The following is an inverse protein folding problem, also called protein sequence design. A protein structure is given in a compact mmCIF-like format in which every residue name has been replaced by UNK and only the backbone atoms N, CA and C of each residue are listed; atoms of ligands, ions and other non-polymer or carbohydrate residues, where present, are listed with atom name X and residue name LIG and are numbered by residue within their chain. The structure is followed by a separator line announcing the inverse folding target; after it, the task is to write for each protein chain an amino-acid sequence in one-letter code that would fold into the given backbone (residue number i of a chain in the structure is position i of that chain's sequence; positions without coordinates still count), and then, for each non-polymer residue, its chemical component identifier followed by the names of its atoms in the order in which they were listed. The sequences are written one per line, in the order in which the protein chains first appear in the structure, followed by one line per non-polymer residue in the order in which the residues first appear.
data_IF_757100976931
#
_entry.id   IF_757100976931
#
_cell.length_a   1.000
_cell.length_b   1.000
_cell.length_c   1.000
_cell.angle_alpha   90.00
_cell.angle_beta   90.00
_cell.angle_gamma   90.00
#
_symmetry.space_group_name_H-M   'P 1'
#
loop_
_entity.id
_entity.type
_entity.pdbx_description
1 polymer ?
#
# COMPACT_ATOMS: atom_id res chain seq x y z
N UNK A 1 -12.74 2.10 -9.33
CA UNK A 1 -13.09 2.60 -7.63
C UNK A 1 -11.76 1.98 -7.14
N UNK A 2 -11.56 2.34 -5.94
CA UNK A 2 -9.88 1.87 -5.42
C UNK A 2 -9.97 1.96 -3.68
N UNK A 3 -9.61 1.08 -3.24
CA UNK A 3 -9.52 1.35 -1.38
C UNK A 3 -7.89 1.35 -2.07
N UNK A 4 -7.46 2.46 -0.64
CA UNK A 4 -6.03 1.95 -0.32
C UNK A 4 -6.20 1.28 1.49
N UNK A 5 -5.07 0.24 1.26
CA UNK A 5 -4.96 -0.41 2.52
C UNK A 5 -3.99 0.50 3.03
N UNK A 6 -3.52 0.47 4.57
CA UNK A 6 -2.18 0.68 5.12
C UNK A 6 -2.14 -0.29 6.66
N UNK A 7 -1.05 -0.84 6.94
CA UNK A 7 -0.82 -1.31 7.79
C UNK A 7 -0.21 -0.16 8.89
N UNK A 8 -0.43 -0.21 9.88
CA UNK A 8 -0.07 0.54 11.11
C UNK A 8 0.11 -0.01 12.77
N UNK A 9 1.06 0.38 12.96
CA UNK A 9 1.45 0.33 14.05
C UNK A 9 2.40 0.84 14.84
N UNK A 10 1.94 2.33 15.69
CA UNK A 10 2.70 3.95 16.40
C UNK A 10 2.89 4.10 15.44
N UNK A 11 1.74 4.41 14.37
CA UNK A 11 2.17 5.56 12.91
C UNK A 11 1.71 6.75 13.41
N UNK A 12 1.15 7.07 14.05
CA UNK A 12 0.11 8.62 14.12
C UNK A 12 0.42 9.78 13.33
N UNK A 13 1.78 9.99 12.97
CA UNK A 13 2.55 10.78 12.56
C UNK A 13 3.02 10.68 11.09
N UNK A 14 2.83 9.47 10.63
CA UNK A 14 2.96 9.10 9.48
C UNK A 14 1.56 9.30 8.62
N UNK A 15 0.54 8.61 9.55
CA UNK A 15 -0.64 8.52 8.59
C UNK A 15 -1.42 9.80 8.58
N UNK A 16 -1.23 11.14 9.60
CA UNK A 16 -1.50 12.60 8.87
C UNK A 16 -0.90 12.97 7.84
N UNK A 17 0.29 12.28 7.70
CA UNK A 17 0.96 13.02 5.95
C UNK A 17 0.25 12.26 5.05
N UNK A 18 0.76 11.23 5.13
CA UNK A 18 -0.49 9.55 4.04
C UNK A 18 -1.27 9.56 3.91
N UNK A 19 -2.34 9.71 4.69
CA UNK A 19 -3.84 9.53 4.69
C UNK A 19 -4.40 10.73 3.33
N UNK A 20 -4.22 12.01 3.77
CA UNK A 20 -4.57 13.45 2.54
C UNK A 20 -3.66 12.96 1.05
N UNK A 21 -2.95 12.34 0.77
CA UNK A 21 -2.26 11.96 -0.68
C UNK A 21 -2.92 10.83 -0.86
N UNK A 22 -4.02 10.05 -0.52
CA UNK A 22 -4.99 9.27 -0.60
C UNK A 22 -6.07 9.11 -1.08
N UNK A 23 -6.52 11.00 -1.34
CA UNK A 23 -8.11 11.50 -1.68
C UNK A 23 -8.50 11.29 -2.61
N UNK A 24 -7.79 10.34 -3.84
CA UNK A 24 -8.39 10.14 -5.11
C UNK A 24 -8.15 8.55 -4.84
N UNK A 25 -8.14 8.33 -3.98
CA UNK A 25 -8.90 6.53 -3.60
C UNK A 25 -10.60 6.80 -3.03
N UNK A 26 -11.25 5.93 -2.86
CA UNK A 26 -12.85 5.87 -3.06
C UNK A 26 -12.96 5.46 -1.44
N UNK A 27 -12.06 4.75 -0.61
CA UNK A 27 -11.74 4.18 0.75
C UNK A 27 -10.61 3.82 0.77
N UNK A 28 -10.28 4.48 2.76
CA UNK A 28 -9.09 4.43 3.00
C UNK A 28 -9.06 3.02 4.25
N UNK A 29 -8.74 2.10 3.91
CA UNK A 29 -8.56 1.58 5.25
C UNK A 29 -7.22 1.20 6.29
N UNK A 30 -7.50 1.49 7.61
CA UNK A 30 -6.37 0.99 8.03
C UNK A 30 -6.49 -0.06 8.86
N UNK A 31 -5.22 -0.98 9.21
CA UNK A 31 -5.28 -2.11 10.21
C UNK A 31 -4.04 -1.34 11.04
N UNK A 32 -4.85 -1.52 11.52
CA UNK A 32 -4.16 -0.94 13.60
C UNK A 32 -3.40 -2.17 13.99
N UNK A 33 -2.37 -2.71 14.23
CA UNK A 33 -1.72 -3.40 14.74
C UNK A 33 -1.37 -3.59 16.43
N UNK A 34 -2.43 -3.01 16.98
CA UNK A 34 -1.98 -3.04 19.01
C UNK A 34 -1.42 -1.64 18.90
N UNK A 35 -2.22 -0.68 18.34
CA UNK A 35 -0.67 0.57 18.92
C UNK A 35 -1.67 1.06 20.40
N UNK A 36 0.24 1.44 20.38
CA UNK A 36 -0.54 2.40 21.98
C UNK A 36 -0.58 3.80 21.89
N UNK A 37 -0.35 4.03 20.97
CA UNK A 37 -0.32 5.77 20.57
C UNK A 37 -1.26 6.27 20.02
N UNK A 38 -1.62 7.79 19.29
CA UNK A 38 -3.13 8.52 18.53
C UNK A 38 -3.11 7.95 17.31
N UNK A 39 -2.52 6.56 16.62
CA UNK A 39 -2.82 5.90 15.25
C UNK A 39 -4.11 5.10 15.01
N UNK A 40 -5.05 5.03 15.67
CA UNK A 40 -6.59 4.81 15.36
C UNK A 40 -7.25 5.98 15.60
N UNK A 41 -7.09 6.57 16.84
CA UNK A 41 -7.89 7.97 16.69
C UNK A 41 -7.89 9.22 15.45
N UNK A 42 -6.44 9.25 14.82
CA UNK A 42 -5.65 10.20 13.79
C UNK A 42 -6.53 9.65 12.63
N UNK A 43 -6.65 7.93 12.28
CA UNK A 43 -6.66 7.72 11.35
C UNK A 43 -8.03 7.73 11.35
N UNK A 44 -9.61 7.67 12.15
CA UNK A 44 -10.72 7.98 11.72
C UNK A 44 -11.11 9.06 11.86
N UNK A 45 -10.05 10.38 12.24
CA UNK A 45 -9.89 11.46 12.43
C UNK A 45 -9.87 12.04 10.54
N UNK A 46 -9.23 11.47 10.10
CA UNK A 46 -9.04 11.74 8.56
C UNK A 46 -9.53 10.51 7.60
N UNK A 47 -10.71 10.17 8.08
CA UNK A 47 -11.84 9.15 7.24
C UNK A 47 -11.35 7.96 6.63
N UNK A 48 -10.71 7.64 7.50
CA UNK A 48 -10.32 5.49 7.50
C UNK A 48 -10.94 5.01 8.01
N UNK A 49 -11.80 3.54 7.37
CA UNK A 49 -12.23 2.87 8.41
C UNK A 49 -10.87 2.22 8.94
N UNK A 50 -11.45 1.58 10.34
CA UNK A 50 -10.21 0.91 11.27
C UNK A 50 -10.73 -0.12 11.18
N UNK A 51 -9.43 -1.23 10.86
CA UNK A 51 -9.19 -2.68 11.54
C UNK A 51 -8.86 -2.94 12.15
N UNK A 52 -8.79 -4.04 13.75
CA UNK A 52 -7.83 -4.12 14.27
C UNK A 52 -7.49 -5.49 14.73
N UNK A 53 -6.70 -5.83 14.70
CA UNK A 53 -5.77 -6.94 14.41
C UNK A 53 -4.76 -7.12 15.23
N UNK A 54 -4.22 -8.35 15.93
CA UNK A 54 -2.87 -8.37 16.79
C UNK A 54 -2.15 -9.44 16.00
N UNK A 55 -2.17 -9.71 14.52
CA UNK A 55 -1.42 -11.15 13.94
C UNK A 55 0.03 -10.34 13.60
N UNK A 56 1.17 -11.01 14.09
CA UNK A 56 2.56 -10.71 13.83
C UNK A 56 2.43 -11.21 12.36
N UNK A 57 1.71 -11.69 11.57
CA UNK A 57 1.87 -12.12 10.42
C UNK A 57 1.16 -11.41 9.27
N UNK A 58 2.27 -10.43 8.95
CA UNK A 58 2.10 -9.33 7.30
C UNK A 58 1.39 -9.84 6.48
N UNK A 59 0.86 -10.88 5.85
CA UNK A 59 0.30 -11.79 4.95
C UNK A 59 -1.07 -11.93 5.48
N UNK A 60 -1.39 -11.82 6.49
CA UNK A 60 -2.79 -12.00 7.40
C UNK A 60 -3.57 -10.90 7.27
N UNK A 61 -2.65 -9.72 7.79
CA UNK A 61 -3.14 -8.37 7.92
C UNK A 61 -3.64 -7.79 6.71
N UNK A 62 -2.60 -8.15 5.73
CA UNK A 62 -2.94 -7.68 4.37
C UNK A 62 -4.01 -8.42 3.50
N UNK A 63 -4.38 -9.77 3.92
CA UNK A 63 -5.60 -10.43 3.56
C UNK A 63 -7.14 -10.40 4.48
N UNK A 64 -6.89 -9.73 5.32
CA UNK A 64 -7.74 -9.13 6.11
C UNK A 64 -8.12 -8.08 5.67
N UNK A 65 -7.58 -6.87 5.28
CA UNK A 65 -7.43 -5.68 4.68
C UNK A 65 -8.30 -6.00 3.35
N UNK A 66 -7.74 -7.13 2.76
CA UNK A 66 -8.26 -6.68 1.10
C UNK A 66 -9.83 -7.33 1.03
N UNK A 67 -9.80 -8.56 1.95
CA UNK A 67 -11.12 -9.21 1.97
C UNK A 67 -11.72 -7.83 2.84
N UNK A 68 -11.92 -7.25 3.41
CA UNK A 68 -12.42 -6.03 4.12
C UNK A 68 -12.96 -4.87 2.78
N UNK A 69 -11.82 -4.78 1.95
CA UNK A 69 -12.32 -3.55 1.13
C UNK A 69 -13.68 -3.77 0.11
N UNK A 70 -14.17 -2.61 -0.15
CA UNK A 70 -15.50 -2.23 -1.01
C UNK A 70 -15.45 -2.27 -2.33
N UNK A 71 -13.81 -1.56 -2.84
CA UNK A 71 -13.37 -1.59 -4.43
C UNK A 71 -13.05 -2.45 -4.92
N UNK A 72 -13.19 -2.89 -6.06
CA UNK A 72 -12.21 -3.77 -7.06
C UNK A 72 -10.66 -3.99 -6.84
N UNK A 73 -10.35 -2.53 -6.89
CA UNK A 73 -8.99 -2.43 -6.78
C UNK A 73 -8.45 -1.85 -5.45
N UNK A 74 -7.42 -1.89 -5.10
CA UNK A 74 -6.86 -2.50 -3.81
C UNK A 74 -5.16 -2.37 -4.04
N UNK A 75 -4.87 -0.98 -3.42
CA UNK A 75 -3.55 -0.29 -3.37
C UNK A 75 -3.62 -0.68 -1.99
N UNK A 76 -1.98 -1.11 -1.65
CA UNK A 76 -1.38 -1.53 -0.55
C UNK A 76 -0.31 -0.78 -0.53
N UNK A 77 -0.17 -0.03 0.74
CA UNK A 77 1.03 1.12 0.84
C UNK A 77 1.05 0.96 2.91
N UNK A 78 2.65 1.07 2.99
CA UNK A 78 3.30 1.60 4.22
C UNK A 78 2.66 2.67 4.70
N UNK A 79 2.55 2.83 6.16
CA UNK A 79 2.25 4.24 6.79
C UNK A 79 3.34 5.11 6.66
N UNK A 80 4.62 4.63 6.51
CA UNK A 80 5.75 4.99 6.13
C UNK A 80 6.43 5.45 4.72
N UNK A 81 5.68 4.95 3.90
CA UNK A 81 5.42 5.49 2.35
C UNK A 81 4.67 6.72 1.91
N UNK A 82 4.96 6.98 0.50
CA UNK A 82 4.40 8.54 0.37
C UNK A 82 4.19 8.17 -1.49
N UNK A 83 3.39 8.98 -1.71
CA UNK A 83 2.68 8.95 -3.03
C UNK A 83 2.64 10.01 -3.86
N UNK A 84 3.15 10.14 -4.88
CA UNK A 84 3.21 11.29 -5.60
C UNK A 84 2.03 12.03 -6.83
N UNK A 85 1.86 12.85 -6.70
CA UNK A 85 0.41 13.27 -7.54
C UNK A 85 0.95 12.60 -9.10
N UNK A 86 2.07 12.60 -9.47
CA UNK A 86 2.48 11.64 -10.63
C UNK A 86 2.03 10.20 -10.96
N UNK A 87 1.94 9.67 -9.39
CA UNK A 87 2.04 8.28 -9.19
C UNK A 87 0.88 7.88 -9.63
N UNK A 88 -0.29 8.67 -8.08
CA UNK A 88 -1.82 8.82 -8.65
C UNK A 88 -2.63 8.87 -9.91
N UNK A 89 -2.03 9.64 -10.37
CA UNK A 89 -2.57 9.71 -12.12
C UNK A 89 -2.12 8.91 -12.45
N UNK A 90 -1.10 8.16 -12.79
CA UNK A 90 -0.79 6.68 -13.14
C UNK A 90 -1.24 5.67 -13.06
N UNK A 91 -1.38 5.28 -11.53
CA UNK A 91 -2.12 4.49 -10.51
C UNK A 91 -3.84 4.45 -11.59
N UNK A 92 -4.50 6.23 -11.68
CA UNK A 92 -5.71 5.83 -12.07
C UNK A 92 -5.88 6.17 -13.72
N UNK A 93 -4.98 5.90 -14.31
CA UNK A 93 -4.70 5.62 -16.05
C UNK A 93 -4.56 4.58 -15.86
N UNK A 94 -4.08 3.51 -15.35
CA UNK A 94 -3.98 2.11 -15.56
C UNK A 94 -4.68 1.29 -15.09
N UNK A 95 -5.75 1.93 -14.28
CA UNK A 95 -7.07 1.21 -13.45
C UNK A 95 -7.71 1.42 -14.43
N UNK A 96 -8.17 2.40 -15.18
CA UNK A 96 -8.62 2.35 -16.62
C UNK A 96 -8.93 1.71 -17.80
N UNK A 97 -7.18 1.30 -18.15
CA UNK A 97 -6.95 0.73 -18.95
C UNK A 97 -7.59 -1.01 -18.97
N UNK A 98 -7.65 -0.99 -17.89
CA UNK A 98 -7.88 -2.63 -17.79
C UNK A 98 -6.63 -3.88 -18.46
N UNK A 99 -5.82 -3.43 -18.03
CA UNK A 99 -4.82 -4.10 -19.39
C UNK A 99 -3.96 -4.99 -18.38
N UNK A 100 -3.92 -4.90 -17.14
CA UNK A 100 -3.18 -6.13 -16.22
C UNK A 100 -4.62 -6.17 -14.93
N UNK A 101 -4.45 -7.01 -14.06
CA UNK A 101 -4.83 -7.34 -12.81
C UNK A 101 -3.80 -7.25 -11.70
N UNK A 102 -2.85 -6.90 -11.85
CA UNK A 102 -1.95 -6.61 -10.75
C UNK A 102 -0.70 -5.69 -11.45
N UNK A 103 -0.39 -5.19 -10.64
CA UNK A 103 0.89 -3.47 -10.94
C UNK A 103 1.81 -3.72 -9.78
N UNK A 104 2.94 -3.99 -10.53
CA UNK A 104 4.32 -3.67 -9.93
C UNK A 104 4.67 -2.22 -9.55
N UNK A 105 4.91 -1.44 -8.45
CA UNK A 105 5.61 0.08 -8.07
C UNK A 105 6.34 -0.18 -7.64
N UNK A 106 7.70 0.51 -8.48
CA UNK A 106 8.68 0.91 -7.64
C UNK A 106 9.11 1.43 -6.60
N UNK A 107 9.73 0.81 -5.68
CA UNK A 107 10.05 1.87 -4.28
C UNK A 107 11.15 2.42 -4.40
N UNK A 108 11.49 3.82 -3.82
CA UNK A 108 13.00 4.46 -3.50
C UNK A 108 13.27 5.04 -2.12
N UNK A 109 13.64 4.09 -1.37
CA UNK A 109 14.06 4.22 0.30
C UNK A 109 15.08 5.58 -0.17
N UNK A 110 14.87 6.62 0.70
CA UNK A 110 15.51 7.56 0.93
C UNK A 110 16.36 7.51 2.43
N UNK A 111 17.37 7.87 2.48
CA UNK A 111 18.53 8.01 3.40
C UNK A 111 18.69 9.64 3.62
N UNK A 112 18.81 10.04 4.22
CA UNK A 112 19.31 11.62 4.66
C UNK A 112 19.08 12.88 3.42
N UNK A 113 17.23 11.95 3.05
CA UNK A 113 17.37 13.34 2.14
C UNK A 113 17.56 12.62 0.36
N UNK A 114 18.55 11.59 0.04
CA UNK A 114 19.06 11.05 -0.82
C UNK A 114 18.68 9.74 -1.33
N UNK A 115 18.34 8.98 -2.63
CA UNK A 115 18.22 7.92 -2.73
C UNK A 115 18.83 6.63 -2.28
N UNK A 116 18.40 5.58 -1.68
CA UNK A 116 19.80 4.37 -1.54
C UNK A 116 20.09 3.89 -2.96
N UNK A 117 21.11 3.92 -2.97
CA UNK A 117 21.84 3.04 -4.50
C UNK A 117 22.13 1.66 -4.80
N UNK A 118 22.27 0.90 -3.06
CA UNK A 118 23.08 -0.20 -2.95
C UNK A 118 21.55 -1.27 -2.11
N UNK A 119 22.19 -2.39 -2.46
CA UNK A 119 21.07 -3.80 -2.08
C UNK A 119 20.29 -4.10 -2.40
N UNK A 120 19.57 -4.65 -1.55
CA UNK A 120 17.96 -4.81 -1.91
C UNK A 120 16.63 -4.20 -2.19
N UNK A 121 17.26 -3.22 -1.78
CA UNK A 121 16.74 -1.59 -2.20
C UNK A 121 16.88 -1.33 -3.79
N UNK A 122 17.89 -1.83 -4.45
CA UNK A 122 17.95 -1.52 -5.71
C UNK A 122 16.97 -2.36 -6.40
N UNK A 123 16.57 -3.54 -5.95
CA UNK A 123 15.75 -4.57 -6.58
C UNK A 123 14.25 -4.43 -6.98
N UNK A 124 14.19 -3.65 -5.83
CA UNK A 124 12.71 -2.94 -5.55
C UNK A 124 12.41 -1.78 -6.15
N UNK A 125 12.97 -0.79 -6.50
CA UNK A 125 13.42 0.30 -7.58
C UNK A 125 13.58 -0.40 -8.61
N UNK A 126 14.03 -1.29 -8.96
CA UNK A 126 14.42 -1.56 -10.56
C UNK A 126 13.10 -2.84 -10.91
N UNK A 127 12.94 -3.81 -10.09
CA UNK A 127 11.55 -4.83 -10.72
C UNK A 127 10.22 -4.00 -9.91
N UNK A 128 9.92 -3.17 -8.94
CA UNK A 128 8.76 -3.04 -8.29
C UNK A 128 8.33 -3.99 -7.46
N UNK A 129 7.26 -3.59 -6.42
CA UNK A 129 6.69 -4.65 -5.46
C UNK A 129 5.50 -4.43 -5.68
N UNK A 130 5.08 -5.74 -6.20
CA UNK A 130 3.33 -5.87 -6.39
C UNK A 130 2.46 -5.23 -5.41
N UNK A 131 2.04 -3.97 -5.71
CA UNK A 131 1.26 -3.13 -4.74
C UNK A 131 -0.11 -2.48 -4.93
N UNK A 132 -0.34 -2.62 -6.03
CA UNK A 132 -1.49 -2.57 -7.37
C UNK A 132 -2.63 -3.57 -7.81
N UNK A 133 -3.75 -4.36 -6.83
CA UNK A 133 -4.29 -5.53 -7.38
C UNK A 133 -5.41 -5.42 -7.33
N UNK A 134 -5.68 -5.89 -8.26
CA UNK A 134 -7.33 -6.77 -8.04
C UNK A 134 -7.85 -7.41 -6.91
N UNK A 135 -8.68 -7.79 -6.22
CA UNK A 135 -9.23 -7.83 -5.30
C UNK A 135 -8.99 -9.65 -5.55
N UNK A 136 -9.31 -10.10 -6.90
CA UNK A 136 -9.52 -11.69 -7.08
C UNK A 136 -7.76 -12.18 -8.25
N UNK A 137 -7.07 -11.03 -7.95
CA UNK A 137 -5.49 -11.52 -8.55
C UNK A 137 -5.03 -12.10 -7.91
N UNK A 138 -4.76 -12.61 -6.76
CA UNK A 138 -4.48 -13.65 -6.13
C UNK A 138 -3.73 -13.48 -4.68
N UNK A 139 -2.74 -13.73 -3.69
CA UNK A 139 -2.90 -13.76 -2.44
C UNK A 139 -1.66 -13.29 -1.86
N UNK A 140 -1.68 -13.07 -0.66
CA UNK A 140 0.01 -12.92 0.14
C UNK A 140 -0.05 -14.05 0.63
N UNK A 141 1.73 -14.09 0.64
CA UNK A 141 2.87 -14.86 1.52
C UNK A 141 3.86 -14.19 1.84
N UNK A 142 4.28 -14.98 3.54
CA UNK A 142 5.26 -14.38 3.96
C UNK A 142 4.88 -14.26 5.51
N UNK A 143 5.73 -14.10 6.18
CA UNK A 143 5.23 -13.77 7.67
C UNK A 143 5.84 -12.34 8.14
N UNK A 144 6.65 -12.25 7.76
CA UNK A 144 7.77 -10.81 7.90
C UNK A 144 8.23 -10.01 6.61
N UNK A 145 8.31 -10.89 5.62
CA UNK A 145 8.98 -10.25 4.06
C UNK A 145 7.55 -10.68 3.12
N UNK A 146 6.51 -10.31 3.34
CA UNK A 146 5.25 -11.00 2.30
C UNK A 146 5.33 -10.18 1.06
N UNK A 147 4.84 -11.26 0.59
CA UNK A 147 5.10 -11.13 -1.33
C UNK A 147 3.74 -11.24 -1.74
N UNK A 148 3.07 -10.63 -2.44
CA UNK A 148 1.57 -10.82 -3.08
C UNK A 148 2.43 -11.76 -4.35
N UNK A 149 1.14 -12.87 -4.44
CA UNK A 149 1.52 -13.78 -5.68
C UNK A 149 0.38 -13.77 -6.65
N UNK A 150 0.43 -13.07 -7.86
CA UNK A 150 -0.43 -13.21 -8.31
C UNK A 150 -0.97 -14.64 -9.51
N UNK A 151 -2.13 -14.57 -9.99
CA UNK A 151 -2.50 -15.63 -10.64
C UNK A 151 -2.73 -14.64 -11.75
N UNK A 152 -3.09 -14.02 -12.26
CA UNK A 152 -3.02 -12.52 -13.28
C UNK A 152 -2.09 -12.09 -13.91
N UNK A 153 -2.03 -11.75 -14.92
CA UNK A 153 -0.91 -10.83 -15.17
C UNK A 153 -0.59 -9.00 -14.92
N UNK A 154 1.03 -9.38 -14.47
CA UNK A 154 1.21 -7.61 -13.91
C UNK A 154 1.76 -7.13 -15.03
N UNK A 155 1.65 -5.88 -14.84
CA UNK A 155 1.97 -4.87 -15.31
C UNK A 155 2.76 -4.13 -14.74
N UNK A 156 3.38 -3.02 -14.53
CA UNK A 156 4.46 -2.32 -13.74
C UNK A 156 4.40 -0.67 -14.25
N UNK A 157 4.47 0.18 -13.24
CA UNK A 157 4.10 1.31 -13.04
C UNK A 157 5.41 2.06 -13.46
N UNK A 158 5.74 3.44 -14.05
CA UNK A 158 7.14 3.83 -13.49
C UNK A 158 7.08 4.52 -12.57
N UNK A 159 6.32 5.42 -12.24
CA UNK A 159 6.22 6.18 -11.45
C UNK A 159 6.60 5.77 -9.59
N UNK A 160 7.46 6.08 -8.79
CA UNK A 160 7.67 5.26 -7.62
C UNK A 160 7.04 6.11 -6.39
N UNK A 161 7.16 4.95 -5.52
CA UNK A 161 6.42 5.07 -3.80
C UNK A 161 8.13 5.91 -3.46
N UNK A 162 7.81 6.67 -2.30
CA UNK A 162 8.90 6.96 -1.55
C UNK A 162 9.00 6.40 -0.37
N UNK A 163 10.17 5.93 0.32
CA UNK A 163 9.74 5.44 1.36
C UNK A 163 11.04 5.88 2.16
#
# INVERSE_FOLDING_TARGET
MITAVILAKNEQKNLQELIPTLSFCDEVIVVDNDSSDGTSEIAKKLGARILHSSSTRFSELRTLASKAARNPWILHIDADERISSKLQSEISEVIQSGKHQAYSIPRIDMFWGKPVKYGETLEARLKGIIRLVQSDAGHWIGDVHEVFTSKKSVGKLHNHIRH
#
